data_IF_039905626978
#
_entry.id   IF_039905626978
#
_cell.length_a   1.000
_cell.length_b   1.000
_cell.length_c   1.000
_cell.angle_alpha   90.00
_cell.angle_beta   90.00
_cell.angle_gamma   90.00
#
_symmetry.space_group_name_H-M   'P 1'
#
loop_
_entity.id
_entity.type
_entity.pdbx_description
1 polymer ?
#
# COMPACT_ATOMS: atom_id res chain seq x y z
N UNK A 1 -34.29 -42.11 37.82
CA UNK A 1 -33.25 -42.20 36.17
C UNK A 1 -32.58 -41.26 36.76
N UNK A 2 -31.36 -41.43 36.90
CA UNK A 2 -30.04 -40.62 37.31
C UNK A 2 -29.92 -39.61 36.49
N UNK A 3 -29.77 -38.19 36.95
CA UNK A 3 -28.73 -37.08 36.33
C UNK A 3 -27.47 -37.40 36.34
N UNK A 4 -26.56 -37.73 35.19
CA UNK A 4 -25.47 -37.87 35.17
C UNK A 4 -24.98 -36.53 34.44
N UNK A 5 -24.07 -35.65 35.11
CA UNK A 5 -22.82 -35.14 35.02
C UNK A 5 -23.18 -34.08 33.65
N UNK A 6 -23.02 -32.65 33.98
CA UNK A 6 -22.19 -31.85 33.71
C UNK A 6 -20.95 -32.35 33.37
N UNK A 7 -20.46 -31.97 31.95
CA UNK A 7 -19.22 -31.51 30.84
C UNK A 7 -20.15 -31.25 29.07
N UNK A 8 -20.21 -29.98 29.49
CA UNK A 8 -20.54 -29.17 28.22
C UNK A 8 -18.85 -28.65 28.57
N UNK A 9 -18.05 -29.57 27.61
CA UNK A 9 -16.25 -29.24 27.62
C UNK A 9 -16.16 -29.45 26.34
N UNK A 10 -16.17 -28.36 25.09
CA UNK A 10 -16.36 -28.19 23.84
C UNK A 10 -16.75 -29.19 22.92
N UNK A 11 -17.40 -28.99 22.49
CA UNK A 11 -17.85 -30.00 21.25
C UNK A 11 -17.06 -30.26 19.86
N UNK A 12 -16.95 -31.35 20.00
CA UNK A 12 -15.49 -31.43 19.15
C UNK A 12 -15.88 -31.57 17.28
N UNK A 13 -16.93 -31.26 17.18
CA UNK A 13 -17.97 -30.74 15.98
C UNK A 13 -17.29 -29.39 15.97
N UNK A 14 -17.62 -28.08 16.33
CA UNK A 14 -17.34 -26.73 16.42
C UNK A 14 -15.98 -26.82 16.11
N UNK A 15 -15.30 -27.45 17.04
CA UNK A 15 -13.75 -26.95 16.24
C UNK A 15 -13.27 -28.15 15.71
N UNK A 16 -13.51 -28.74 14.98
CA UNK A 16 -13.30 -29.74 13.61
C UNK A 16 -13.65 -28.40 12.83
N UNK A 17 -14.96 -27.67 12.82
CA UNK A 17 -15.64 -26.79 11.92
C UNK A 17 -15.17 -25.84 11.86
N UNK A 18 -14.36 -25.03 12.89
CA UNK A 18 -13.00 -23.86 12.79
C UNK A 18 -11.72 -24.23 12.41
N UNK A 19 -11.59 -25.05 13.00
CA UNK A 19 -10.01 -25.06 11.85
C UNK A 19 -10.35 -25.63 10.65
N UNK A 20 -11.80 -25.70 9.85
CA UNK A 20 -11.39 -26.17 8.92
C UNK A 20 -12.02 -24.89 7.94
N UNK A 21 -12.86 -24.53 8.46
CA UNK A 21 -12.74 -22.51 8.33
C UNK A 21 -12.04 -22.02 7.79
N UNK A 22 -10.59 -21.97 9.18
CA UNK A 22 -9.44 -21.74 9.08
C UNK A 22 -8.54 -22.19 8.31
N UNK A 23 -8.72 -23.48 7.53
CA UNK A 23 -7.98 -24.22 6.36
C UNK A 23 -8.24 -23.91 4.96
N UNK A 24 -10.14 -23.57 5.15
CA UNK A 24 -10.17 -23.34 3.88
C UNK A 24 -10.16 -21.90 3.59
N UNK A 25 -10.22 -20.92 4.56
CA UNK A 25 -9.58 -19.51 4.53
C UNK A 25 -8.49 -19.00 4.91
N UNK A 26 -7.43 -19.61 4.37
CA UNK A 26 -6.14 -19.48 4.16
C UNK A 26 -5.74 -19.70 2.52
N UNK A 27 -5.52 -18.63 1.87
CA UNK A 27 -4.49 -17.46 2.42
C UNK A 27 -4.47 -17.05 0.87
N UNK A 28 -4.57 -15.04 1.39
CA UNK A 28 -4.21 -14.58 -0.09
C UNK A 28 -2.97 -15.34 -0.62
N UNK A 29 -2.90 -15.96 -1.89
CA UNK A 29 -1.45 -15.79 -2.23
C UNK A 29 -0.85 -14.52 -2.07
N UNK A 30 0.29 -14.14 -2.18
CA UNK A 30 0.95 -12.63 -2.36
C UNK A 30 0.27 -12.68 -3.76
N UNK A 31 -0.37 -11.88 -4.43
CA UNK A 31 -1.23 -11.67 -5.39
C UNK A 31 0.21 -11.43 -6.27
N UNK A 32 0.32 -12.06 -7.33
CA UNK A 32 1.33 -11.95 -8.06
C UNK A 32 1.92 -10.52 -8.31
N UNK A 33 3.11 -9.99 -8.67
CA UNK A 33 3.09 -8.61 -8.50
C UNK A 33 2.72 -8.35 -9.65
N UNK A 34 2.16 -7.40 -10.04
CA UNK A 34 1.36 -6.81 -10.76
C UNK A 34 2.18 -6.52 -12.10
N UNK A 35 1.72 -7.10 -13.00
CA UNK A 35 2.73 -7.01 -14.04
C UNK A 35 3.23 -5.34 -14.31
N UNK A 36 4.35 -5.24 -14.47
CA UNK A 36 5.18 -3.79 -14.39
C UNK A 36 4.52 -3.06 -15.32
N UNK A 37 3.95 -2.04 -14.66
CA UNK A 37 3.20 -1.29 -15.60
C UNK A 37 4.05 -1.04 -16.94
N UNK A 38 3.36 -1.27 -18.26
CA UNK A 38 3.95 -1.43 -19.76
C UNK A 38 3.97 0.26 -19.65
N UNK A 39 5.59 0.57 -19.35
CA UNK A 39 5.52 1.89 -19.53
C UNK A 39 4.52 2.49 -20.71
N UNK A 40 3.44 3.68 -20.58
CA UNK A 40 3.12 4.17 -21.51
C UNK A 40 4.36 4.58 -22.06
N UNK A 41 4.34 4.85 -23.55
CA UNK A 41 5.51 5.63 -24.32
C UNK A 41 5.62 7.19 -23.55
N UNK A 42 6.85 7.25 -23.04
CA UNK A 42 6.59 8.75 -22.24
C UNK A 42 5.29 9.96 -23.09
N UNK A 43 3.96 9.94 -22.93
CA UNK A 43 3.16 11.25 -23.59
C UNK A 43 4.23 12.60 -23.23
N UNK A 44 4.05 13.30 -24.20
CA UNK A 44 4.47 14.44 -24.18
C UNK A 44 4.32 14.87 -23.38
N UNK A 45 4.99 15.66 -21.84
CA UNK A 45 4.79 15.66 -20.56
C UNK A 45 4.06 14.94 -19.51
N UNK A 46 4.53 13.68 -19.81
CA UNK A 46 4.73 12.73 -18.81
C UNK A 46 5.68 13.03 -17.43
N UNK A 47 5.09 13.25 -16.53
CA UNK A 47 5.90 13.27 -15.13
C UNK A 47 5.99 11.62 -14.44
N UNK A 48 7.64 11.57 -14.35
CA UNK A 48 7.85 10.26 -13.74
C UNK A 48 7.83 10.58 -11.74
N UNK A 49 7.41 9.79 -11.31
CA UNK A 49 7.35 9.89 -10.19
C UNK A 49 8.73 8.89 -9.43
N UNK A 50 9.92 10.02 -9.22
CA UNK A 50 10.98 9.53 -8.68
C UNK A 50 11.14 9.98 -7.01
N UNK A 51 12.31 9.00 -6.39
CA UNK A 51 13.11 9.08 -5.24
C UNK A 51 14.07 9.83 -4.79
N UNK A 52 14.06 11.58 -4.89
CA UNK A 52 15.29 12.11 -4.45
C UNK A 52 15.36 12.60 -3.46
N UNK A 53 16.56 12.42 -2.97
CA UNK A 53 16.88 13.41 -1.24
C UNK A 53 16.69 14.72 -1.78
N UNK A 54 15.99 15.63 -0.88
CA UNK A 54 16.19 17.42 -1.08
C UNK A 54 16.55 17.62 0.61
N UNK A 55 17.28 18.81 0.57
CA UNK A 55 17.63 19.27 1.79
C UNK A 55 16.30 19.83 2.48
N UNK A 56 16.40 19.73 3.94
CA UNK A 56 15.05 20.31 4.71
C UNK A 56 14.67 21.91 4.75
N UNK A 57 16.00 22.87 4.31
CA UNK A 57 15.67 24.19 4.22
C UNK A 57 14.96 24.20 2.76
N UNK A 58 15.41 23.65 1.60
CA UNK A 58 14.58 23.43 -0.03
C UNK A 58 13.32 23.58 0.37
N UNK A 59 13.02 21.52 1.11
CA UNK A 59 11.44 21.48 1.26
C UNK A 59 11.14 22.67 2.02
N UNK A 60 11.27 23.17 2.86
CA UNK A 60 10.59 24.04 3.69
C UNK A 60 10.08 25.16 2.68
N UNK A 61 11.25 25.60 2.06
CA UNK A 61 10.96 26.55 1.48
C UNK A 61 10.01 26.42 0.03
N UNK A 62 9.55 25.43 -0.36
CA UNK A 62 9.07 25.20 -1.35
C UNK A 62 7.26 25.12 -0.89
N UNK A 63 7.13 24.19 0.95
CA UNK A 63 5.82 24.09 1.49
C UNK A 63 5.06 25.51 1.37
N UNK A 64 6.12 26.62 2.06
CA UNK A 64 5.93 27.30 2.98
C UNK A 64 4.47 27.96 1.99
N UNK A 65 4.41 27.96 1.35
CA UNK A 65 3.79 28.92 -0.45
C UNK A 65 2.20 27.49 0.01
N UNK A 66 2.44 26.86 0.19
CA UNK A 66 1.17 25.77 0.05
C UNK A 66 0.94 24.46 -0.31
N UNK A 67 -0.31 24.29 -0.96
CA UNK A 67 -0.24 22.63 -1.76
C UNK A 67 0.23 23.34 -3.41
N UNK A 68 0.84 23.09 -3.72
CA UNK A 68 1.32 22.63 -5.60
C UNK A 68 2.77 23.41 -5.21
N UNK A 69 3.43 23.01 -4.33
CA UNK A 69 4.77 23.19 -4.00
C UNK A 69 5.50 22.24 -4.96
N UNK A 70 5.26 20.93 -5.60
CA UNK A 70 6.58 20.49 -6.30
C UNK A 70 5.76 20.86 -7.40
N UNK A 71 4.74 21.05 -7.95
CA UNK A 71 5.10 21.99 -9.28
C UNK A 71 5.87 22.84 -9.83
N UNK A 72 5.77 23.67 -8.02
CA UNK A 72 6.87 25.21 -8.14
C UNK A 72 8.31 24.21 -8.36
N UNK A 73 8.75 23.45 -7.43
CA UNK A 73 9.88 22.83 -7.90
C UNK A 73 10.44 22.55 -8.84
N UNK A 74 9.47 21.64 -9.65
CA UNK A 74 9.67 21.24 -10.89
C UNK A 74 9.60 22.32 -11.89
N UNK A 75 9.15 23.63 -11.90
CA UNK A 75 9.32 24.57 -12.42
C UNK A 75 10.73 25.29 -12.76
N UNK A 76 10.60 25.32 -11.34
CA UNK A 76 12.14 25.94 -10.89
C UNK A 76 13.16 25.02 -11.74
N UNK A 77 13.19 23.95 -11.89
CA UNK A 77 14.15 22.91 -12.19
C UNK A 77 14.21 23.05 -13.88
N UNK A 78 13.48 23.01 -14.49
CA UNK A 78 12.86 23.36 -16.02
C UNK A 78 13.24 24.20 -16.29
N UNK A 79 13.42 25.50 -15.33
CA UNK A 79 14.04 26.91 -15.70
C UNK A 79 15.26 26.53 -16.23
N UNK A 80 16.15 26.06 -15.33
CA UNK A 80 17.58 25.73 -14.92
C UNK A 80 17.89 24.68 -16.42
N UNK A 81 17.34 23.99 -17.00
CA UNK A 81 17.59 23.07 -17.95
C UNK A 81 17.11 23.52 -19.27
N UNK A 82 16.33 24.20 -19.00
CA UNK A 82 15.75 25.49 -20.45
C UNK A 82 16.95 25.85 -20.71
N UNK A 83 17.97 26.61 -20.13
CA UNK A 83 19.08 27.66 -20.30
C UNK A 83 19.65 27.01 -20.74
#
# INVERSE_FOLDING_TARGET
>A
MAFDRTRRITDPRQAAEAAFKAATTAKPAPAAAPPAPRQPQAAPGARESVTLRLDSAVLAHFQKDGPGWQDRLNDALKALVAG
#
